data_IF_995946757392
#
_entry.id   IF_995946757392
#
_cell.length_a   1.000
_cell.length_b   1.000
_cell.length_c   1.000
_cell.angle_alpha   90.00
_cell.angle_beta   90.00
_cell.angle_gamma   90.00
#
_symmetry.space_group_name_H-M   'P 1'
#
loop_
_entity.id
_entity.type
_entity.pdbx_description
1 polymer ?
#
# COMPACT_ATOMS: atom_id res chain seq x y z
N UNK A 1 -4.43 -7.20 -20.87
CA UNK A 1 -5.27 -5.81 -21.34
C UNK A 1 -3.76 -5.17 -21.72
N UNK A 2 -3.83 -4.05 -22.72
CA UNK A 2 -2.60 -3.43 -22.76
C UNK A 2 -3.61 -2.06 -22.18
N UNK A 3 -2.35 -1.41 -21.60
CA UNK A 3 -2.67 0.43 -20.53
C UNK A 3 -2.97 1.16 -21.36
N UNK A 4 -3.58 1.88 -21.28
CA UNK A 4 -3.99 3.31 -22.44
C UNK A 4 -2.73 4.07 -22.09
N UNK A 5 -1.88 4.35 -20.52
CA UNK A 5 -0.67 4.62 -20.25
C UNK A 5 -0.08 3.84 -19.86
N UNK A 6 1.47 4.43 -19.83
CA UNK A 6 2.54 3.48 -19.36
C UNK A 6 2.11 4.20 -17.86
N UNK A 7 2.67 2.75 -16.96
CA UNK A 7 3.21 1.87 -15.86
C UNK A 7 4.32 3.40 -15.26
N UNK A 8 4.82 3.78 -14.32
CA UNK A 8 5.86 4.91 -13.76
C UNK A 8 6.33 3.76 -12.74
N UNK A 9 7.54 3.22 -12.95
CA UNK A 9 8.31 2.89 -11.33
C UNK A 9 9.43 3.71 -11.29
N UNK A 10 9.36 3.88 -9.91
CA UNK A 10 10.48 4.44 -9.18
C UNK A 10 11.66 3.82 -9.00
N UNK A 11 13.22 4.02 -9.49
CA UNK A 11 14.29 2.68 -9.26
C UNK A 11 14.49 2.69 -7.80
N UNK A 12 13.84 3.60 -7.03
CA UNK A 12 14.37 3.55 -5.11
C UNK A 12 16.11 3.84 -4.68
N UNK A 13 16.48 3.05 -4.00
CA UNK A 13 17.71 2.99 -3.59
C UNK A 13 18.68 2.84 -4.57
N UNK A 14 19.69 4.22 -5.32
CA UNK A 14 20.72 3.90 -6.03
C UNK A 14 21.52 2.55 -6.07
N UNK A 15 21.85 2.89 -4.79
CA UNK A 15 23.14 1.74 -3.59
C UNK A 15 22.39 0.40 -4.04
N UNK A 16 20.98 0.02 -3.69
CA UNK A 16 20.37 -1.16 -3.57
C UNK A 16 20.20 -1.76 -4.93
N UNK A 17 19.12 -2.77 -4.46
CA UNK A 17 18.23 -3.60 -5.98
C UNK A 17 17.66 -2.95 -6.97
N UNK A 18 17.19 -2.07 -6.61
CA UNK A 18 16.01 -1.45 -7.43
C UNK A 18 16.40 -1.12 -8.85
N UNK A 19 17.11 -0.42 -9.05
CA UNK A 19 18.17 -0.27 -11.05
C UNK A 19 18.04 -1.47 -11.32
N UNK A 20 18.68 -2.72 -10.35
CA UNK A 20 18.60 -4.12 -11.24
C UNK A 20 17.30 -4.81 -11.33
N UNK A 21 16.24 -4.27 -10.39
CA UNK A 21 15.24 -4.92 -10.72
C UNK A 21 14.25 -4.31 -11.81
N UNK A 22 14.87 -2.89 -12.23
CA UNK A 22 14.25 -2.19 -12.95
C UNK A 22 14.58 -2.38 -14.52
N UNK A 23 16.01 -2.57 -14.82
CA UNK A 23 16.93 -2.83 -16.11
C UNK A 23 16.26 -4.59 -16.54
N UNK A 24 15.76 -5.80 -15.63
CA UNK A 24 15.22 -7.09 -16.08
C UNK A 24 13.85 -6.88 -16.47
N UNK A 25 12.91 -5.90 -16.90
CA UNK A 25 12.06 -5.72 -17.04
C UNK A 25 12.33 -5.81 -18.46
N UNK A 26 13.69 -5.43 -19.05
CA UNK A 26 13.50 -5.49 -20.75
C UNK A 26 13.01 -6.43 -20.88
N UNK A 27 13.84 -7.58 -20.24
CA UNK A 27 13.06 -9.01 -21.06
C UNK A 27 12.18 -9.13 -20.70
N UNK A 28 11.12 -8.74 -20.49
CA UNK A 28 9.57 -9.15 -20.15
C UNK A 28 8.53 -8.38 -21.44
N UNK A 29 7.04 -8.34 -21.79
CA UNK A 29 6.55 -8.22 -22.43
C UNK A 29 5.60 -6.49 -21.74
N UNK A 30 6.91 -6.35 -20.58
CA UNK A 30 6.27 -5.49 -19.72
C UNK A 30 6.79 -3.65 -20.38
N UNK A 31 8.05 -3.50 -21.43
CA UNK A 31 8.83 -2.71 -21.68
C UNK A 31 8.04 -2.06 -22.38
N UNK A 32 7.42 -1.85 -23.01
CA UNK A 32 6.56 -0.96 -23.60
C UNK A 32 5.27 -0.48 -22.97
N UNK A 33 5.09 -0.64 -21.88
CA UNK A 33 4.06 -0.40 -20.67
C UNK A 33 4.87 0.64 -19.98
N UNK A 34 5.88 0.27 -19.59
CA UNK A 34 6.49 1.64 -18.23
C UNK A 34 7.46 2.39 -18.50
N UNK A 35 7.37 3.18 -17.61
CA UNK A 35 8.73 4.54 -17.89
C UNK A 35 8.82 4.06 -16.60
N UNK A 36 10.66 4.09 -16.26
CA UNK A 36 11.48 4.34 -15.34
C UNK A 36 11.87 5.65 -14.98
N UNK A 37 12.04 6.28 -13.56
CA UNK A 37 12.34 7.56 -12.84
C UNK A 37 13.67 7.12 -12.46
N UNK A 38 14.76 7.00 -12.51
CA UNK A 38 16.11 7.01 -12.14
C UNK A 38 17.05 7.88 -12.48
N UNK A 39 18.51 7.53 -11.99
CA UNK A 39 19.49 7.90 -12.93
C UNK A 39 19.78 6.65 -14.07
N UNK A 40 19.69 6.85 -15.45
CA UNK A 40 19.76 6.42 -16.56
C UNK A 40 21.33 5.90 -16.65
N UNK A 41 22.39 5.98 -15.94
CA UNK A 41 23.40 5.56 -15.97
C UNK A 41 23.66 4.04 -15.24
N UNK A 42 22.70 4.14 -14.38
CA UNK A 42 22.23 2.37 -13.49
C UNK A 42 21.44 1.62 -14.17
N UNK A 43 20.84 2.22 -15.54
CA UNK A 43 19.75 1.69 -15.95
C UNK A 43 20.06 0.78 -17.42
N UNK A 44 18.86 0.08 -17.62
CA UNK A 44 19.51 -1.03 -19.11
C UNK A 44 19.27 0.67 -20.14
N UNK A 45 19.89 0.89 -21.61
CA UNK A 45 19.55 1.58 -22.49
C UNK A 45 17.83 1.52 -23.24
N UNK A 46 17.28 0.56 -22.77
CA UNK A 46 16.23 -0.18 -23.61
C UNK A 46 15.10 0.25 -22.87
N UNK A 47 15.01 1.05 -21.58
CA UNK A 47 14.30 1.49 -21.04
C UNK A 47 13.92 2.90 -21.20
N UNK A 48 12.40 3.43 -21.23
CA UNK A 48 12.34 4.99 -21.27
C UNK A 48 12.26 4.75 -19.59
N UNK A 49 13.15 6.05 -19.61
CA UNK A 49 13.49 6.74 -18.45
C UNK A 49 13.25 8.08 -18.49
N UNK A 50 12.77 8.49 -17.18
CA UNK A 50 12.95 9.82 -16.57
C UNK A 50 14.14 10.32 -15.95
N UNK A 51 15.12 10.55 -16.83
CA UNK A 51 16.69 10.97 -15.98
C UNK A 51 16.38 11.88 -14.64
N UNK A 52 16.74 11.63 -13.52
CA UNK A 52 17.18 11.98 -12.47
C UNK A 52 18.50 11.68 -11.64
N UNK A 53 19.77 12.16 -12.43
CA UNK A 53 20.88 11.65 -11.85
C UNK A 53 21.14 12.05 -10.70
N UNK A 54 21.93 11.48 -10.18
CA UNK A 54 22.29 11.67 -8.68
C UNK A 54 23.80 12.42 -8.01
N UNK A 55 23.68 13.44 -7.20
CA UNK A 55 24.81 14.27 -7.27
C UNK A 55 26.07 13.48 -6.83
N UNK A 56 26.08 12.42 -6.21
CA UNK A 56 26.76 11.45 -5.32
C UNK A 56 27.16 10.14 -6.24
N UNK A 57 28.21 9.92 -6.09
CA UNK A 57 28.88 8.45 -6.92
C UNK A 57 28.44 7.58 -6.14
N UNK A 58 27.64 6.16 -7.02
CA UNK A 58 26.42 5.13 -6.61
C UNK A 58 27.45 4.46 -6.65
N UNK A 59 27.59 3.57 -5.30
CA UNK A 59 28.62 2.19 -5.32
C UNK A 59 27.51 1.29 -4.35
N UNK A 60 27.28 0.06 -5.16
CA UNK A 60 26.29 -0.96 -5.11
C UNK A 60 26.71 -1.23 -3.55
N UNK A 61 25.68 -1.41 -2.71
CA UNK A 61 25.40 -1.63 -1.24
C UNK A 61 26.28 -0.48 -0.33
N UNK A 62 26.47 0.48 -0.84
CA UNK A 62 27.04 1.65 -0.10
C UNK A 62 26.07 2.86 -0.46
N UNK A 63 24.71 2.35 0.48
CA UNK A 63 24.22 4.21 -0.38
C UNK A 63 24.44 5.09 0.37
N UNK A 64 24.30 6.40 0.01
CA UNK A 64 25.35 8.09 -0.01
C UNK A 64 23.44 8.92 0.94
N UNK A 65 23.69 9.45 1.87
CA UNK A 65 22.49 10.33 2.24
C UNK A 65 22.55 11.37 1.29
N UNK A 66 23.63 12.32 0.21
CA UNK A 66 23.52 13.09 -0.33
C UNK A 66 22.75 12.70 -1.75
N UNK A 67 22.44 11.22 -1.78
CA UNK A 67 21.49 11.19 -3.14
C UNK A 67 20.08 11.41 -2.45
N UNK A 68 19.79 11.12 -1.02
CA UNK A 68 18.39 11.21 -0.80
C UNK A 68 17.30 12.22 -1.12
N UNK A 69 17.67 13.28 -1.47
CA UNK A 69 16.81 14.55 -2.17
C UNK A 69 16.01 14.23 -3.10
N UNK A 70 17.60 13.65 -4.34
CA UNK A 70 17.17 13.43 -5.78
C UNK A 70 16.58 12.53 -5.83
N UNK A 71 16.10 10.97 -4.61
CA UNK A 71 15.41 10.11 -4.62
C UNK A 71 14.04 10.49 -4.45
N UNK A 72 13.49 11.07 -3.51
CA UNK A 72 12.62 11.83 -3.19
C UNK A 72 11.92 12.55 -4.29
N UNK A 73 12.49 13.51 -4.82
CA UNK A 73 12.22 14.20 -6.56
C UNK A 73 11.11 13.36 -7.24
N UNK A 74 11.94 11.89 -7.30
CA UNK A 74 11.77 11.09 -8.23
C UNK A 74 10.72 10.68 -7.86
N UNK A 75 10.06 10.22 -6.77
CA UNK A 75 8.70 9.62 -5.81
C UNK A 75 7.91 11.07 -6.64
N UNK A 76 8.02 12.12 -6.09
CA UNK A 76 7.19 13.52 -6.64
C UNK A 76 6.76 13.63 -8.04
N UNK A 77 7.94 13.58 -8.83
CA UNK A 77 7.88 13.43 -10.54
C UNK A 77 6.58 12.27 -10.77
N UNK A 78 7.05 10.97 -10.38
CA UNK A 78 5.82 10.08 -10.60
C UNK A 78 4.18 10.24 -9.95
N UNK A 79 4.30 11.19 -8.58
CA UNK A 79 2.78 10.97 -8.13
C UNK A 79 2.47 12.06 -8.85
N UNK A 80 3.34 13.43 -9.18
CA UNK A 80 2.73 14.68 -10.24
C UNK A 80 2.09 13.93 -11.71
N UNK A 81 2.81 13.01 -12.08
CA UNK A 81 2.30 12.22 -13.10
C UNK A 81 1.31 11.40 -13.21
N UNK A 82 0.88 10.91 -12.41
CA UNK A 82 -0.07 9.94 -11.81
C UNK A 82 -1.02 10.69 -11.75
N UNK A 83 -1.09 12.19 -10.91
CA UNK A 83 -2.05 13.24 -10.56
C UNK A 83 -2.64 13.81 -11.95
N UNK A 84 -1.58 13.95 -12.81
CA UNK A 84 -1.83 14.59 -13.98
C UNK A 84 -2.39 13.71 -15.46
N UNK A 85 -2.58 12.54 -14.86
CA UNK A 85 -3.18 11.23 -15.88
C UNK A 85 -2.03 11.29 -17.06
N UNK A 86 -0.86 11.38 -16.54
CA UNK A 86 0.37 11.15 -17.54
C UNK A 86 0.71 9.69 -17.57
N UNK A 87 0.28 8.89 -16.31
CA UNK A 87 0.49 7.55 -15.95
C UNK A 87 -0.75 6.86 -15.74
N UNK A 88 -0.81 5.88 -15.44
CA UNK A 88 -1.92 4.56 -15.09
C UNK A 88 -1.85 4.72 -13.60
N UNK A 89 -0.39 4.43 -13.11
CA UNK A 89 -0.32 4.01 -11.89
C UNK A 89 1.28 4.19 -11.42
N UNK A 90 1.74 4.06 -10.04
CA UNK A 90 3.01 3.95 -9.81
C UNK A 90 3.57 2.65 -9.50
N UNK A 91 4.51 2.26 -9.08
CA UNK A 91 4.88 1.28 -9.02
C UNK A 91 6.57 1.84 -7.99
N UNK A 92 6.94 1.84 -6.73
CA UNK A 92 7.93 2.18 -6.32
C UNK A 92 9.26 0.48 -5.95
N UNK A 93 10.03 1.19 -6.46
CA UNK A 93 11.00 -0.31 -6.01
C UNK A 93 11.95 0.65 -4.23
N UNK A 94 12.09 -0.16 -3.58
CA UNK A 94 12.94 -0.27 -2.29
C UNK A 94 13.85 1.16 -1.81
N UNK A 95 13.79 1.59 -0.77
CA UNK A 95 14.43 2.84 -0.14
C UNK A 95 15.17 2.27 1.37
N UNK A 96 16.34 3.18 1.60
CA UNK A 96 17.05 2.97 2.56
C UNK A 96 16.34 4.35 3.63
N UNK A 97 15.40 3.97 4.00
CA UNK A 97 14.68 5.14 5.01
C UNK A 97 16.17 5.75 6.00
N UNK A 98 16.84 4.99 6.78
CA UNK A 98 18.02 5.28 7.45
C UNK A 98 18.74 6.29 6.73
N UNK A 99 19.35 6.23 5.72
CA UNK A 99 19.80 7.34 4.65
C UNK A 99 19.39 8.22 4.58
N UNK A 100 17.99 8.41 4.15
CA UNK A 100 16.89 9.99 4.29
C UNK A 100 17.05 10.69 5.81
N UNK A 101 16.43 9.72 6.82
CA UNK A 101 16.79 10.28 8.20
C UNK A 101 18.71 11.09 7.81
N UNK A 102 19.70 10.02 7.71
CA UNK A 102 21.12 10.32 7.88
C UNK A 102 21.36 11.74 7.13
N UNK A 103 20.72 12.41 5.87
CA UNK A 103 20.40 13.28 5.01
C UNK A 103 19.46 14.79 5.86
N UNK A 104 18.88 14.41 7.16
CA UNK A 104 18.53 15.10 7.67
C UNK A 104 16.96 15.34 7.26
N UNK A 105 16.39 14.42 6.40
CA UNK A 105 15.15 14.30 5.93
C UNK A 105 14.14 13.52 7.00
N UNK A 106 13.28 14.20 7.45
CA UNK A 106 12.15 13.06 7.79
C UNK A 106 11.32 12.75 6.68
N UNK A 107 11.66 10.94 7.28
CA UNK A 107 10.89 9.85 5.76
C UNK A 107 10.27 9.23 6.88
N UNK A 108 8.80 8.95 6.93
CA UNK A 108 8.58 7.66 7.72
C UNK A 108 8.39 6.06 6.98
N UNK A 109 7.54 6.72 5.64
CA UNK A 109 7.77 5.44 4.39
C UNK A 109 7.64 6.15 3.50
N UNK A 110 7.41 5.20 2.61
CA UNK A 110 6.15 5.26 0.97
C UNK A 110 4.75 5.71 1.50
N UNK A 111 3.97 5.06 1.95
CA UNK A 111 3.00 5.05 2.35
C UNK A 111 2.36 6.66 2.95
N UNK A 112 3.47 7.18 3.89
CA UNK A 112 3.19 8.60 4.52
C UNK A 112 3.40 9.75 3.60
N UNK A 113 4.41 9.51 3.20
CA UNK A 113 5.31 10.43 2.03
C UNK A 113 4.31 10.47 1.12
N UNK A 114 3.60 9.46 -0.14
CA UNK A 114 2.64 9.36 -0.83
C UNK A 114 1.46 10.24 -0.43
N UNK A 115 0.67 10.00 0.67
CA UNK A 115 -0.35 10.51 1.51
C UNK A 115 -0.38 11.81 1.19
N UNK A 116 0.69 12.38 2.04
CA UNK A 116 1.33 13.93 2.20
C UNK A 116 1.19 14.50 0.55
N UNK A 117 1.91 13.93 -0.15
CA UNK A 117 2.21 14.57 -1.39
C UNK A 117 0.71 14.41 -2.04
N UNK A 118 -0.43 13.77 -2.04
CA UNK A 118 -1.88 13.25 -2.50
C UNK A 118 -2.75 14.05 -1.53
N UNK A 119 -2.70 14.48 -0.50
CA UNK A 119 -3.56 15.14 0.61
C UNK A 119 -4.55 14.46 1.01
N UNK A 120 -4.25 13.01 1.23
CA UNK A 120 -4.56 12.20 1.78
C UNK A 120 -4.42 11.87 3.21
N UNK A 121 -5.77 12.10 3.77
CA UNK A 121 -5.30 12.29 5.27
C UNK A 121 -5.47 11.03 6.12
N UNK A 122 -5.88 9.56 5.51
CA UNK A 122 -6.59 8.45 6.14
C UNK A 122 -6.06 7.13 5.08
N UNK A 123 -4.54 7.19 4.51
CA UNK A 123 -4.29 6.15 3.62
C UNK A 123 -4.60 4.60 4.53
N UNK A 124 -5.11 3.61 3.92
CA UNK A 124 -5.64 2.48 4.25
C UNK A 124 -4.79 1.68 3.06
N UNK A 125 -4.40 0.74 4.12
CA UNK A 125 -3.04 -0.60 3.08
C UNK A 125 -3.90 -2.00 2.57
N UNK A 126 -3.51 -2.05 1.51
CA UNK A 126 -4.41 -3.20 1.19
C UNK A 126 -3.05 -4.19 0.06
N UNK A 127 -3.45 -4.98 0.73
CA UNK A 127 -2.36 -6.84 0.02
C UNK A 127 -3.19 -7.41 -0.79
N UNK A 128 -2.91 -7.29 -1.86
CA UNK A 128 -3.52 -8.07 -3.12
C UNK A 128 -2.27 -9.63 -3.58
N UNK A 129 -2.80 -9.91 -3.66
CA UNK A 129 -2.48 -11.20 -4.12
C UNK A 129 -3.86 -12.21 -5.34
N UNK A 130 -3.61 -12.55 -6.56
CA UNK A 130 -4.99 -12.64 -7.07
C UNK A 130 -6.10 -11.88 -6.82
N UNK A 131 -6.91 -12.98 -6.04
CA UNK A 131 -8.12 -12.61 -5.91
C UNK A 131 -8.35 -12.60 -4.89
N UNK A 132 -7.01 -12.44 -3.39
CA UNK A 132 -7.39 -11.98 -2.34
C UNK A 132 -6.80 -11.10 -2.35
N UNK A 133 -7.89 -9.77 -1.29
CA UNK A 133 -7.46 -8.60 -1.06
C UNK A 133 -7.65 -8.32 0.90
N UNK A 134 -6.68 -7.52 1.29
CA UNK A 134 -6.58 -7.85 2.51
C UNK A 134 -6.37 -6.30 2.83
N UNK A 135 -6.94 -5.87 3.82
CA UNK A 135 -6.66 -4.40 4.38
C UNK A 135 -6.05 -4.74 5.57
N UNK A 136 -5.96 -3.86 5.80
CA UNK A 136 -4.96 -3.81 7.61
C UNK A 136 -5.81 -3.01 8.36
N UNK A 137 -5.76 -3.24 9.72
CA UNK A 137 -6.59 -1.90 10.56
C UNK A 137 -5.60 -1.57 10.72
N UNK A 138 -4.23 -1.77 11.52
CA UNK A 138 -3.03 -1.03 11.94
C UNK A 138 -2.11 -1.72 10.96
N UNK A 139 -1.23 -0.81 10.83
CA UNK A 139 0.25 -0.62 10.41
C UNK A 139 1.23 -0.26 11.69
N UNK A 140 2.05 -0.77 10.88
CA UNK A 140 3.85 -0.45 12.31
C UNK A 140 3.33 0.18 13.57
N UNK A 141 2.63 -0.45 14.47
CA UNK A 141 2.35 -0.17 15.90
C UNK A 141 2.97 -1.55 16.22
N UNK A 142 3.13 -1.43 17.67
CA UNK A 142 3.57 -2.62 18.56
C UNK A 142 2.59 -3.32 19.21
N UNK A 143 2.45 -4.36 18.66
CA UNK A 143 1.50 -5.61 18.98
C UNK A 143 0.09 -5.58 20.32
N UNK A 144 1.12 -4.92 21.32
CA UNK A 144 0.52 -4.66 22.85
C UNK A 144 -0.27 -3.34 22.75
N UNK A 145 -0.20 -2.45 21.72
CA UNK A 145 -0.85 -0.77 21.67
C UNK A 145 -2.04 -1.15 20.24
N UNK A 146 -1.98 -2.36 19.85
CA UNK A 146 -2.98 -2.61 18.72
C UNK A 146 -4.61 -2.20 19.32
N UNK A 147 -4.63 -3.15 20.18
CA UNK A 147 -5.94 -2.66 21.57
C UNK A 147 -6.95 -1.66 21.42
N UNK A 148 -6.21 -0.72 21.70
CA UNK A 148 -6.49 0.47 21.73
C UNK A 148 -6.39 1.44 20.65
N UNK A 149 -5.73 0.69 19.75
CA UNK A 149 -5.72 1.70 18.37
C UNK A 149 -6.59 1.24 17.69
N UNK A 150 -7.64 0.70 17.76
CA UNK A 150 -8.81 -0.54 17.13
C UNK A 150 -10.18 0.38 17.81
N UNK A 151 -10.20 1.77 17.58
CA UNK A 151 -11.67 2.47 17.83
C UNK A 151 -12.54 2.14 16.64
N UNK A 152 -13.93 2.60 16.95
CA UNK A 152 -15.09 2.51 16.52
C UNK A 152 -14.93 3.41 15.10
N UNK A 153 -14.33 4.44 15.12
CA UNK A 153 -14.24 6.02 14.60
C UNK A 153 -13.42 5.36 13.09
N UNK A 154 -12.19 4.65 13.71
CA UNK A 154 -10.94 4.22 13.06
C UNK A 154 -11.71 3.12 11.90
N UNK A 155 -12.49 1.82 12.55
CA UNK A 155 -13.00 1.19 11.82
C UNK A 155 -14.34 1.49 10.94
N UNK A 156 -14.57 2.46 10.89
CA UNK A 156 -15.36 3.02 9.92
C UNK A 156 -14.89 3.79 9.03
N UNK A 157 -13.78 4.55 9.38
CA UNK A 157 -13.28 5.03 8.31
C UNK A 157 -13.09 4.43 7.27
N UNK A 158 -12.09 2.98 7.97
CA UNK A 158 -11.08 1.89 7.33
C UNK A 158 -12.48 1.22 6.08
N UNK A 159 -13.24 0.83 6.96
CA UNK A 159 -14.30 0.29 5.77
C UNK A 159 -15.06 1.00 4.77
N UNK A 160 -15.20 2.30 4.88
CA UNK A 160 -15.69 3.10 4.15
C UNK A 160 -14.58 3.31 2.73
N UNK A 161 -13.55 3.73 3.67
CA UNK A 161 -12.42 3.84 2.46
C UNK A 161 -12.13 2.49 1.39
N UNK A 162 -12.06 1.38 1.69
CA UNK A 162 -11.77 -0.02 1.45
C UNK A 162 -13.72 -0.51 0.64
N UNK A 163 -14.49 -0.16 0.87
CA UNK A 163 -15.68 0.04 0.32
C UNK A 163 -15.31 1.04 -1.14
N UNK A 164 -15.55 1.80 -1.22
CA UNK A 164 -15.26 3.18 -2.17
C UNK A 164 -14.22 2.31 -3.22
N UNK A 165 -13.08 2.07 -2.75
CA UNK A 165 -11.86 2.20 -3.39
C UNK A 165 -12.46 0.51 -3.98
N UNK A 166 -13.04 -0.52 -3.42
CA UNK A 166 -13.28 -1.52 -4.02
C UNK A 166 -14.08 -1.32 -5.45
N UNK A 167 -14.95 -0.43 -5.48
CA UNK A 167 -16.40 0.01 -6.08
C UNK A 167 -15.35 0.93 -7.16
N UNK A 168 -14.85 1.96 -6.96
CA UNK A 168 -13.94 2.53 -7.83
C UNK A 168 -12.50 1.91 -8.96
N UNK A 169 -11.90 1.61 -7.86
CA UNK A 169 -10.61 0.86 -8.39
C UNK A 169 -10.87 -0.53 -8.32
N UNK A 170 -11.49 -1.23 -8.41
CA UNK A 170 -11.54 -2.39 -8.63
C UNK A 170 -12.63 -3.01 -9.01
N UNK A 171 -13.80 -2.20 -9.87
CA UNK A 171 -14.86 -2.19 -10.21
C UNK A 171 -16.13 -3.11 -9.85
N UNK A 172 -16.17 -3.44 -8.67
CA UNK A 172 -16.65 -4.08 -7.81
C UNK A 172 -17.87 -3.62 -7.55
N UNK A 173 -18.89 -3.30 -8.10
CA UNK A 173 -20.37 -3.09 -7.75
C UNK A 173 -20.92 -3.29 -6.36
N UNK A 174 -21.30 -4.38 -5.96
CA UNK A 174 -21.26 -4.38 -4.51
C UNK A 174 -20.33 -4.96 -3.59
N UNK A 175 -19.44 -4.18 -3.38
CA UNK A 175 -18.24 -5.53 -2.47
C UNK A 175 -19.10 -6.19 -1.21
N UNK A 176 -18.00 -6.88 -0.68
CA UNK A 176 -18.64 -7.85 0.09
C UNK A 176 -17.59 -7.96 0.96
N UNK A 177 -17.15 -7.28 2.21
CA UNK A 177 -15.86 -7.12 3.16
C UNK A 177 -16.13 -8.16 4.53
N UNK A 178 -15.32 -9.17 4.52
CA UNK A 178 -15.21 -9.84 5.38
C UNK A 178 -14.18 -8.98 6.64
N UNK A 179 -14.77 -8.87 8.14
CA UNK A 179 -13.74 -8.63 9.19
C UNK A 179 -13.36 -9.29 10.07
N UNK A 180 -12.24 -9.49 10.37
CA UNK A 180 -11.28 -10.21 11.08
C UNK A 180 -11.73 -9.87 12.88
N UNK A 181 -12.01 -11.07 13.85
CA UNK A 181 -11.36 -10.80 15.15
C UNK A 181 -10.20 -9.73 15.19
N UNK A 182 -10.04 -9.16 16.65
CA UNK A 182 -9.30 -8.92 16.85
C UNK A 182 -8.33 -10.05 17.83
N UNK A 183 -9.22 -10.57 18.81
CA UNK A 183 -8.77 -11.62 19.68
C UNK A 183 -8.97 -13.60 18.68
N UNK A 184 -8.52 -14.24 19.40
CA UNK A 184 -8.53 -15.38 18.82
C UNK A 184 -10.03 -15.99 18.94
N UNK A 185 -10.43 -16.35 17.93
CA UNK A 185 -11.91 -17.04 17.66
C UNK A 185 -13.00 -16.13 18.00
N UNK A 186 -12.41 -14.48 17.66
CA UNK A 186 -13.51 -13.47 17.78
C UNK A 186 -13.71 -13.48 19.20
N UNK A 187 -13.25 -13.41 19.91
CA UNK A 187 -13.19 -13.20 21.35
C UNK A 187 -13.87 -14.33 22.42
N UNK A 188 -14.61 -15.27 21.73
CA UNK A 188 -15.86 -16.11 22.40
C UNK A 188 -16.45 -16.01 23.17
N UNK A 189 -17.46 -14.56 22.61
CA UNK A 189 -18.31 -14.28 23.40
C UNK A 189 -18.04 -13.11 24.30
N UNK A 190 -16.50 -12.91 24.36
CA UNK A 190 -16.00 -11.80 25.42
C UNK A 190 -15.77 -12.56 26.74
N UNK A 191 -15.34 -14.07 26.38
CA UNK A 191 -14.34 -14.76 27.03
C UNK A 191 -12.42 -14.96 27.14
N UNK A 192 -12.68 -13.94 25.45
CA UNK A 192 -11.31 -14.01 25.51
C UNK A 192 -10.95 -12.57 24.90
N UNK A 193 -11.36 -11.58 25.27
CA UNK A 193 -10.93 -9.94 25.56
C UNK A 193 -12.75 -10.00 24.43
N UNK A 194 -12.63 -8.46 24.98
CA UNK A 194 -14.19 -7.76 24.84
C UNK A 194 -14.33 -7.23 23.85
N UNK A 195 -12.85 -6.57 22.59
CA UNK A 195 -12.80 -6.17 21.82
C UNK A 195 -13.63 -5.84 20.50
N UNK A 196 -13.95 -7.32 20.62
CA UNK A 196 -14.87 -8.17 19.20
C UNK A 196 -16.08 -7.54 20.07
N UNK A 197 -16.82 -7.88 20.63
CA UNK A 197 -18.25 -7.47 21.35
C UNK A 197 -18.28 -6.30 21.27
N UNK A 198 -17.58 -5.50 21.91
CA UNK A 198 -17.57 -3.84 22.08
C UNK A 198 -17.72 -2.78 21.32
N UNK A 199 -16.70 -3.40 20.23
CA UNK A 199 -16.20 -2.66 19.44
C UNK A 199 -16.71 -2.62 17.71
N UNK A 200 -15.63 -4.08 17.60
CA UNK A 200 -16.16 -4.39 15.99
C UNK A 200 -17.05 -5.11 16.07
N UNK A 201 -18.34 -5.85 16.76
CA UNK A 201 -19.63 -5.93 16.26
C UNK A 201 -20.48 -5.20 15.97
N UNK A 202 -20.47 -4.31 16.97
CA UNK A 202 -21.58 -3.18 16.83
C UNK A 202 -21.11 -2.26 15.82
N UNK A 203 -19.85 -2.22 15.06
CA UNK A 203 -19.10 -1.25 13.96
C UNK A 203 -19.74 -1.58 12.94
N UNK A 204 -19.64 -3.41 12.15
CA UNK A 204 -19.85 -3.81 11.45
C UNK A 204 -21.21 -4.10 11.46
N UNK A 205 -22.10 -4.33 12.08
CA UNK A 205 -23.92 -4.26 12.25
C UNK A 205 -24.41 -2.85 12.19
N UNK A 206 -23.60 -1.71 12.26
CA UNK A 206 -24.13 -0.15 12.00
C UNK A 206 -23.55 -0.19 10.72
N UNK A 207 -23.01 -0.50 10.09
CA UNK A 207 -22.38 -0.40 8.41
C UNK A 207 -23.28 -1.50 7.72
N UNK A 208 -23.47 -1.93 7.83
CA UNK A 208 -24.63 -3.69 7.39
C UNK A 208 -26.35 -2.77 7.12
N UNK A 209 -26.51 -2.12 8.73
CA UNK A 209 -28.19 -1.54 8.74
C UNK A 209 -27.71 -0.14 7.88
N UNK A 210 -26.79 0.58 7.50
CA UNK A 210 -26.46 1.40 6.54
C UNK A 210 -26.32 0.96 4.56
N UNK A 211 -26.61 -0.40 4.88
CA UNK A 211 -26.41 -0.65 3.21
C UNK A 211 -25.05 -1.02 3.15
N UNK A 212 -24.11 -1.20 3.75
CA UNK A 212 -22.30 -2.23 3.29
C UNK A 212 -22.69 -3.34 3.23
N UNK A 213 -22.49 -4.25 2.21
CA UNK A 213 -21.99 -5.65 2.63
C UNK A 213 -20.92 -6.40 3.61
N UNK A 214 -21.13 -5.68 4.73
CA UNK A 214 -19.95 -6.66 6.05
C UNK A 214 -20.63 -7.25 6.85
N UNK A 215 -19.57 -8.22 7.04
CA UNK A 215 -19.85 -9.14 8.07
C UNK A 215 -18.99 -9.49 8.91
N UNK A 216 -19.02 -9.85 10.59
CA UNK A 216 -17.97 -10.37 11.06
C UNK A 216 -18.22 -9.92 12.84
N UNK A 217 -17.30 -9.73 13.69
CA UNK A 217 -16.09 -10.02 13.37
C UNK A 217 -16.19 -11.96 13.41
N UNK A 218 -15.28 -12.12 12.45
CA UNK A 218 -15.02 -13.45 12.46
C UNK A 218 -13.42 -14.28 12.97
N UNK A 219 -13.17 -14.92 13.52
CA UNK A 219 -12.15 -15.95 13.59
C UNK A 219 -11.24 -15.51 12.55
N UNK A 220 -9.69 -15.18 12.83
CA UNK A 220 -8.90 -15.41 12.00
C UNK A 220 -8.30 -16.07 11.21
N UNK A 221 -8.46 -17.18 11.88
CA UNK A 221 -7.88 -18.65 11.20
C UNK A 221 -9.08 -19.30 10.07
N UNK A 222 -10.25 -19.15 10.18
CA UNK A 222 -11.33 -19.70 9.19
C UNK A 222 -11.53 -18.59 8.47
N UNK A 223 -11.08 -16.73 8.41
CA UNK A 223 -11.38 -15.64 7.67
C UNK A 223 -11.30 -15.81 6.62
N UNK A 224 -9.84 -16.75 5.95
CA UNK A 224 -8.88 -17.15 4.42
C UNK A 224 -9.47 -18.14 4.05
N UNK A 225 -10.22 -19.06 5.01
CA UNK A 225 -10.74 -20.47 3.92
C UNK A 225 -11.87 -20.17 3.27
N UNK A 226 -12.41 -21.12 2.43
CA UNK A 226 -13.36 -21.15 1.86
C UNK A 226 -15.16 -21.87 2.65
N UNK A 227 -14.57 -22.40 3.55
CA UNK A 227 -15.97 -22.03 4.51
C UNK A 227 -16.21 -20.58 5.97
N UNK A 228 -15.61 -19.45 5.15
CA UNK A 228 -16.32 -18.54 5.46
C UNK A 228 -16.96 -17.72 4.35
N UNK A 229 -17.63 -18.18 3.18
CA UNK A 229 -18.06 -17.79 1.87
C UNK A 229 -17.28 -16.77 1.23
N UNK A 230 -18.43 -16.26 0.58
CA UNK A 230 -18.02 -15.44 -0.73
C UNK A 230 -17.32 -13.75 0.05
N UNK A 231 -16.53 -13.50 -0.22
CA UNK A 231 -15.47 -12.16 0.42
C UNK A 231 -14.85 -11.49 -1.05
N UNK A 232 -14.72 -9.89 -1.46
CA UNK A 232 -14.52 -9.48 -2.17
C UNK A 232 -12.78 -8.81 -1.47
N UNK A 233 -13.36 -8.34 -0.24
CA UNK A 233 -12.25 -8.14 0.50
C UNK A 233 -11.94 -8.73 2.50
N UNK A 234 -10.93 -8.70 3.02
CA UNK A 234 -11.28 -9.03 4.30
C UNK A 234 -10.23 -7.44 4.69
N UNK A 235 -10.71 -7.20 6.04
CA UNK A 235 -9.99 -6.46 6.50
C UNK A 235 -9.40 -7.06 7.96
N UNK A 236 -8.58 -7.25 8.05
CA UNK A 236 -7.54 -8.18 9.42
C UNK A 236 -6.34 -6.98 10.22
#
# INVERSE_FOLDING_TARGET
MKLNKPLVITAGEPAGIGPKLCSSLVNTNLLNEIVVIGDASLLDDKLKVIDTPFPAPVKAGCPDPRNAKTLLEGLEIAVKGCLSNKFSGMVTAPIAKNVIADAGISFTGHTEFLANLTNVDFPVMLLVANNLRVALASTHIPLRDVPDFITKERLIKILCVLQEDLKRKFQIKSPEILVCGLNPHAGESGHIGKEDEEIIAPVVKELAKSGMKVRGPISADTAFTAASGHKDAILA
#
